data_IF_854789678840
#
_entry.id   IF_854789678840
#
_cell.length_a   1.000
_cell.length_b   1.000
_cell.length_c   1.000
_cell.angle_alpha   90.00
_cell.angle_beta   90.00
_cell.angle_gamma   90.00
#
_symmetry.space_group_name_H-M   'P 1'
#
loop_
_entity.id
_entity.type
_entity.pdbx_description
1 polymer ?
#
# COMPACT_ATOMS: atom_id res chain seq x y z
N UNK A 1 -7.79 32.26 27.86
CA UNK A 1 -7.64 31.63 29.07
C UNK A 1 -8.39 30.57 29.04
N UNK A 2 -9.96 31.04 28.98
CA UNK A 2 -11.08 29.48 29.08
C UNK A 2 -10.81 28.67 28.06
N UNK A 3 -10.48 28.74 27.25
CA UNK A 3 -9.88 27.92 25.84
C UNK A 3 -8.92 26.52 26.21
N UNK A 4 -8.17 27.14 27.32
CA UNK A 4 -7.22 26.00 27.36
C UNK A 4 -7.66 25.19 29.13
N UNK A 5 -8.49 25.92 29.85
CA UNK A 5 -9.24 24.68 30.76
C UNK A 5 -10.44 23.66 30.19
N UNK A 6 -11.36 24.34 28.88
CA UNK A 6 -12.01 23.76 27.95
C UNK A 6 -11.19 22.28 27.33
N UNK A 7 -10.36 22.54 26.85
CA UNK A 7 -9.25 21.66 26.20
C UNK A 7 -8.68 20.88 27.49
N UNK A 8 -8.08 21.12 28.53
CA UNK A 8 -7.98 20.39 29.59
C UNK A 8 -8.91 19.24 30.14
N UNK A 9 -10.30 19.82 30.51
CA UNK A 9 -11.84 18.53 30.71
C UNK A 9 -11.68 17.93 29.71
N UNK A 10 -11.27 18.03 28.01
CA UNK A 10 -11.61 17.06 27.22
C UNK A 10 -10.35 16.23 27.14
N UNK A 11 -9.35 16.65 27.46
CA UNK A 11 -8.03 15.54 27.27
C UNK A 11 -8.45 14.53 28.63
N UNK A 12 -8.98 15.18 29.54
CA UNK A 12 -9.20 14.26 30.90
C UNK A 12 -10.42 13.21 30.82
N UNK A 13 -11.27 13.75 30.00
CA UNK A 13 -12.21 12.76 29.63
C UNK A 13 -11.80 12.11 28.74
N UNK A 14 -11.19 12.09 27.45
CA UNK A 14 -10.27 11.17 27.13
C UNK A 14 -9.50 10.17 27.43
N UNK A 15 -8.80 10.43 28.35
CA UNK A 15 -8.06 9.88 29.49
C UNK A 15 -9.01 8.73 30.02
N UNK A 16 -9.98 8.93 30.65
CA UNK A 16 -10.60 8.16 31.37
C UNK A 16 -11.26 6.99 30.55
N UNK A 17 -11.94 7.41 29.48
CA UNK A 17 -12.90 6.59 28.51
C UNK A 17 -11.52 5.55 27.97
N UNK A 18 -10.18 6.24 28.00
CA UNK A 18 -9.49 5.05 27.42
C UNK A 18 -8.86 3.93 28.61
N UNK A 19 -8.85 4.85 29.73
CA UNK A 19 -9.00 3.47 30.53
C UNK A 19 -9.80 2.92 30.90
N UNK A 20 -10.70 2.90 30.38
CA UNK A 20 -12.13 2.20 30.91
C UNK A 20 -12.39 1.17 29.29
N UNK A 21 -11.53 1.38 28.31
CA UNK A 21 -11.51 0.53 27.31
C UNK A 21 -12.73 0.86 26.38
N UNK A 22 -13.51 1.91 26.24
CA UNK A 22 -14.18 2.91 25.69
C UNK A 22 -15.75 2.22 25.57
N UNK A 23 -16.29 1.16 26.06
CA UNK A 23 -17.37 0.75 25.99
C UNK A 23 -17.85 0.44 27.86
N UNK A 24 -17.07 1.40 28.04
CA UNK A 24 -17.77 0.92 29.80
C UNK A 24 -18.47 2.72 30.18
N UNK A 25 -19.19 2.76 29.33
CA UNK A 25 -19.45 4.52 29.51
C UNK A 25 -20.34 4.81 30.54
N UNK A 26 -21.16 3.82 31.49
CA UNK A 26 -21.41 4.15 32.70
C UNK A 26 -20.59 4.45 34.07
N UNK A 27 -19.53 3.46 33.83
CA UNK A 27 -18.10 3.52 34.96
C UNK A 27 -17.46 4.85 34.27
N UNK A 28 -17.30 5.32 33.20
CA UNK A 28 -16.59 6.94 32.97
C UNK A 28 -17.25 7.81 33.20
N UNK A 29 -19.00 7.50 33.35
CA UNK A 29 -19.55 8.86 33.29
C UNK A 29 -19.71 8.79 34.98
N UNK A 30 -19.33 8.19 36.02
CA UNK A 30 -19.57 8.28 37.48
C UNK A 30 -17.93 9.03 37.14
N UNK A 31 -16.77 8.28 36.98
CA UNK A 31 -15.67 8.82 36.92
C UNK A 31 -15.45 10.32 36.52
N UNK A 32 -16.32 10.52 35.38
CA UNK A 32 -15.97 12.14 35.18
C UNK A 32 -17.22 12.85 36.07
N UNK A 33 -18.48 12.35 36.58
CA UNK A 33 -18.79 13.50 37.70
C UNK A 33 -18.03 13.82 39.12
N UNK A 34 -17.51 12.43 39.54
CA UNK A 34 -16.38 12.24 41.00
C UNK A 34 -15.42 13.89 40.65
N UNK A 35 -14.62 13.98 39.30
CA UNK A 35 -13.72 14.51 38.60
C UNK A 35 -14.24 16.00 38.73
N UNK A 36 -15.87 16.08 38.97
CA UNK A 36 -15.96 17.61 39.12
C UNK A 36 -16.74 17.84 37.49
N UNK A 37 -16.46 17.03 36.65
CA UNK A 37 -17.04 17.46 35.38
C UNK A 37 -18.55 16.98 35.39
N UNK A 38 -19.10 18.06 34.27
CA UNK A 38 -20.81 18.46 34.21
C UNK A 38 -20.98 17.62 32.40
N UNK A 39 -21.21 16.04 32.53
CA UNK A 39 -21.26 15.89 31.15
C UNK A 39 -22.68 14.80 31.20
N UNK A 40 -22.99 14.80 29.44
CA UNK A 40 -24.13 14.28 29.28
C UNK A 40 -23.91 12.90 28.87
N UNK A 41 -24.90 11.97 29.51
CA UNK A 41 -24.75 10.52 29.53
C UNK A 41 -24.58 10.32 27.58
N UNK A 42 -25.57 11.00 26.68
CA UNK A 42 -25.31 10.22 25.87
C UNK A 42 -24.37 11.21 25.09
N UNK A 43 -23.57 12.19 25.15
CA UNK A 43 -22.84 13.17 24.27
C UNK A 43 -21.83 12.35 24.55
N UNK A 44 -21.37 11.61 25.78
CA UNK A 44 -20.36 10.95 26.36
C UNK A 44 -20.12 9.73 25.39
N UNK A 45 -21.30 9.09 25.04
CA UNK A 45 -20.90 7.85 24.90
C UNK A 45 -20.80 8.05 23.17
N UNK A 46 -21.39 8.81 22.49
CA UNK A 46 -20.76 9.00 21.20
C UNK A 46 -19.57 9.98 21.21
N UNK A 47 -19.25 10.62 21.94
CA UNK A 47 -17.61 10.82 21.98
C UNK A 47 -16.98 10.13 22.25
N UNK A 48 -17.15 8.34 23.42
CA UNK A 48 -16.69 7.62 23.34
C UNK A 48 -16.37 6.54 21.84
N UNK A 49 -17.41 6.56 21.45
CA UNK A 49 -17.31 5.64 20.10
C UNK A 49 -17.24 6.02 18.76
N UNK A 50 -16.77 7.53 19.11
CA UNK A 50 -16.12 8.55 18.25
C UNK A 50 -14.33 8.43 18.54
N UNK A 51 -14.00 9.02 19.23
CA UNK A 51 -12.76 8.74 20.23
C UNK A 51 -12.18 7.16 20.08
N UNK A 52 -13.10 6.35 19.42
CA UNK A 52 -12.53 5.03 19.73
C UNK A 52 -12.09 4.55 18.26
N UNK A 53 -12.89 5.43 17.27
CA UNK A 53 -12.44 4.87 15.73
C UNK A 53 -11.75 6.07 15.43
N UNK A 54 -11.16 6.95 15.87
CA UNK A 54 -10.04 7.72 15.77
C UNK A 54 -9.07 7.22 15.91
N UNK A 55 -8.76 6.64 17.46
CA UNK A 55 -7.69 6.00 17.95
C UNK A 55 -7.08 4.61 17.01
N UNK A 56 -8.49 3.81 16.59
CA UNK A 56 -8.08 2.87 15.70
C UNK A 56 -7.48 3.02 14.39
N UNK A 57 -8.13 4.16 13.83
CA UNK A 57 -7.90 4.91 12.57
C UNK A 57 -6.40 5.55 12.26
N UNK A 58 -5.61 6.19 13.33
CA UNK A 58 -4.38 6.71 14.47
C UNK A 58 -3.55 4.85 14.23
N UNK A 59 -3.81 4.24 14.52
CA UNK A 59 -2.83 3.05 14.92
C UNK A 59 -2.74 2.07 13.75
N UNK A 60 -4.02 2.13 12.81
CA UNK A 60 -3.48 1.34 11.56
C UNK A 60 -2.99 2.05 10.42
N UNK A 61 -2.99 3.51 10.96
CA UNK A 61 -2.11 4.34 10.20
C UNK A 61 -0.85 4.52 9.88
N UNK A 62 -0.20 4.36 11.44
CA UNK A 62 0.81 4.35 12.09
C UNK A 62 1.64 2.92 11.62
N UNK A 63 0.82 1.42 11.83
CA UNK A 63 1.32 0.03 11.41
C UNK A 63 1.25 0.07 9.68
N UNK A 64 0.54 1.02 8.76
CA UNK A 64 1.21 1.06 7.50
C UNK A 64 1.74 1.84 7.15
N UNK A 65 2.48 2.39 7.69
CA UNK A 65 3.95 3.09 7.56
C UNK A 65 4.72 2.48 8.48
N UNK A 66 4.95 1.59 9.13
CA UNK A 66 5.98 1.04 9.78
C UNK A 66 6.21 -0.47 8.68
N UNK A 67 5.17 -0.67 8.22
CA UNK A 67 4.82 -2.12 7.04
C UNK A 67 5.56 -1.24 5.75
N UNK A 68 5.51 -0.28 5.27
CA UNK A 68 6.20 0.49 4.42
C UNK A 68 7.61 0.65 4.49
N UNK A 69 7.40 1.00 5.46
CA UNK A 69 9.27 1.43 5.85
C UNK A 69 9.83 -0.33 6.06
N UNK A 70 9.62 -1.33 6.46
CA UNK A 70 9.89 -2.76 6.76
C UNK A 70 10.00 -2.88 5.08
N UNK A 71 9.26 -2.81 4.36
CA UNK A 71 9.51 -3.42 3.29
C UNK A 71 10.60 -2.29 2.28
N UNK A 72 10.50 -0.96 2.36
CA UNK A 72 11.79 -0.49 1.91
C UNK A 72 13.29 -0.91 2.37
N UNK A 73 13.39 -1.45 3.93
CA UNK A 73 14.61 -1.85 4.51
C UNK A 73 14.86 -3.38 3.62
N UNK A 74 14.10 -3.87 3.54
CA UNK A 74 14.03 -5.50 3.35
C UNK A 74 14.55 -5.54 1.74
N UNK A 75 14.31 -4.23 0.75
CA UNK A 75 14.99 -3.87 -0.71
C UNK A 75 15.48 -3.47 -0.58
N UNK A 76 16.29 -2.70 0.29
CA UNK A 76 17.45 -2.08 0.39
C UNK A 76 18.40 -3.13 0.55
N UNK A 77 18.55 -4.04 1.78
CA UNK A 77 19.44 -4.73 1.98
C UNK A 77 19.44 -5.97 1.13
N UNK A 78 18.46 -6.13 0.35
CA UNK A 78 19.05 -7.24 -1.06
C UNK A 78 19.61 -6.93 -2.00
N UNK A 79 19.69 -5.00 -2.09
CA UNK A 79 20.39 -4.55 -3.09
C UNK A 79 21.80 -4.28 -2.71
N UNK A 80 21.94 -4.55 -1.51
CA UNK A 80 23.72 -4.34 -0.90
C UNK A 80 23.68 -5.94 -1.14
N UNK A 81 23.33 -6.55 -1.14
CA UNK A 81 23.74 -7.64 -0.92
C UNK A 81 24.09 -8.40 -2.67
N UNK A 82 23.13 -8.02 -3.68
CA UNK A 82 23.28 -8.22 -4.98
C UNK A 82 24.67 -7.33 -5.52
N UNK A 83 25.14 -6.07 -5.11
CA UNK A 83 26.65 -5.27 -5.17
C UNK A 83 27.37 -6.03 -4.20
N UNK A 84 27.29 -6.41 -3.55
CA UNK A 84 28.17 -6.87 -2.51
C UNK A 84 28.63 -8.56 -3.88
N UNK A 85 27.55 -8.99 -4.29
CA UNK A 85 28.19 -10.45 -5.10
C UNK A 85 28.85 -10.36 -6.19
N UNK A 86 28.44 -8.48 -6.87
CA UNK A 86 28.84 -8.35 -8.34
C UNK A 86 30.62 -7.88 -8.28
N UNK A 87 30.50 -7.13 -6.51
CA UNK A 87 32.26 -6.55 -6.80
C UNK A 87 33.35 -8.08 -6.54
N UNK A 88 32.52 -9.34 -5.84
CA UNK A 88 33.39 -10.03 -5.76
C UNK A 88 33.67 -10.90 -7.16
N UNK A 89 32.77 -10.93 -7.76
CA UNK A 89 32.86 -11.41 -9.58
C UNK A 89 33.48 -10.55 -10.32
N UNK A 90 33.89 -9.41 -10.18
CA UNK A 90 34.46 -8.46 -10.90
C UNK A 90 36.54 -8.17 -10.13
N UNK A 91 36.53 -8.96 -8.83
CA UNK A 91 37.82 -9.05 -8.41
C UNK A 91 38.63 -10.22 -8.75
N UNK A 92 37.71 -11.40 -9.38
CA UNK A 92 38.53 -12.45 -9.92
C UNK A 92 39.37 -12.61 -11.19
N UNK A 93 38.61 -11.07 -11.88
CA UNK A 93 40.09 -11.05 -13.06
C UNK A 93 40.35 -10.02 -13.27
N UNK A 94 41.72 -9.76 -11.89
CA UNK A 94 42.85 -8.81 -12.32
C UNK A 94 43.69 -9.48 -12.00
N UNK A 95 44.06 -10.78 -11.98
CA UNK A 95 45.56 -11.52 -11.90
C UNK A 95 45.32 -12.36 -12.57
N UNK A 96 46.30 -12.24 -13.91
CA UNK A 96 46.78 -12.71 -15.01
C UNK A 96 47.25 -12.56 -16.12
N UNK A 97 48.69 -12.48 -16.36
CA UNK A 97 48.54 -11.52 -17.61
C UNK A 97 48.65 -11.77 -19.17
N UNK A 98 49.73 -11.12 -19.85
CA UNK A 98 49.52 -10.72 -21.17
C UNK A 98 49.80 -12.22 -22.21
N UNK A 99 49.66 -12.05 -23.49
CA UNK A 99 50.44 -12.32 -24.46
C UNK A 99 50.09 -13.30 -25.45
N UNK A 100 49.95 -12.87 -27.06
CA UNK A 100 50.11 -13.79 -28.24
C UNK A 100 48.96 -14.44 -28.50
N UNK A 101 47.92 -13.60 -29.66
CA UNK A 101 48.39 -13.27 -31.21
C UNK A 101 47.70 -14.49 -32.04
N UNK A 102 46.62 -13.90 -32.61
CA UNK A 102 46.53 -14.13 -34.04
C UNK A 102 46.02 -15.21 -34.43
N UNK A 103 44.75 -15.09 -35.11
CA UNK A 103 44.61 -15.65 -36.46
C UNK A 103 42.93 -15.19 -37.08
N UNK A 104 42.97 -14.31 -38.03
CA UNK A 104 41.63 -14.52 -39.05
C UNK A 104 40.02 -13.99 -38.86
N UNK A 105 40.00 -12.63 -39.57
CA UNK A 105 38.82 -12.09 -39.83
C UNK A 105 38.61 -13.14 -41.02
N UNK A 106 37.21 -13.50 -41.10
CA UNK A 106 36.21 -13.35 -42.24
C UNK A 106 35.17 -12.26 -42.35
N UNK A 107 34.56 -12.28 -43.52
CA UNK A 107 33.82 -10.53 -44.27
C UNK A 107 32.31 -10.93 -44.26
N UNK A 108 31.17 -9.60 -43.98
CA UNK A 108 29.83 -9.64 -43.72
C UNK A 108 29.49 -10.37 -45.53
N UNK A 109 28.15 -10.96 -45.26
CA UNK A 109 26.98 -10.33 -46.38
C UNK A 109 26.35 -11.43 -46.55
N UNK A 110 24.89 -11.43 -46.04
CA UNK A 110 23.35 -10.82 -46.95
C UNK A 110 22.97 -11.28 -47.61
N UNK A 111 21.71 -11.69 -47.10
CA UNK A 111 20.47 -11.19 -48.51
C UNK A 111 19.08 -11.65 -48.44
N UNK A 112 17.98 -11.01 -47.97
CA UNK A 112 16.94 -11.20 -48.18
C UNK A 112 15.79 -12.48 -49.12
N UNK A 113 15.06 -13.31 -48.18
CA UNK A 113 13.76 -13.04 -48.90
C UNK A 113 12.78 -13.20 -48.05
N UNK A 114 11.68 -12.25 -48.54
CA UNK A 114 10.17 -12.18 -48.61
C UNK A 114 9.51 -13.68 -48.65
N UNK A 115 8.80 -14.34 -47.61
CA UNK A 115 7.20 -14.49 -48.08
C UNK A 115 6.78 -14.56 -46.68
N UNK A 116 5.61 -13.86 -46.54
CA UNK A 116 4.19 -13.47 -46.10
C UNK A 116 3.86 -14.91 -45.31
N UNK A 117 2.90 -14.96 -44.01
CA UNK A 117 2.22 -15.58 -43.63
C UNK A 117 1.96 -14.93 -41.99
N UNK A 118 0.85 -14.64 -42.06
CA UNK A 118 -0.22 -14.03 -40.80
C UNK A 118 0.52 -14.14 -39.22
N UNK A 119 -0.42 -13.17 -38.46
CA UNK A 119 0.20 -12.90 -36.93
C UNK A 119 -0.15 -14.26 -36.08
N UNK A 120 0.25 -14.63 -35.17
CA UNK A 120 -0.33 -15.50 -34.13
C UNK A 120 -1.60 -14.93 -33.66
N UNK A 121 -2.63 -15.48 -33.78
CA UNK A 121 -3.99 -15.16 -33.23
C UNK A 121 -4.29 -15.75 -31.80
N UNK A 122 -4.72 -14.59 -31.21
CA UNK A 122 -5.00 -14.16 -29.55
C UNK A 122 -6.37 -14.91 -29.28
N UNK A 123 -6.11 -16.46 -29.45
CA UNK A 123 -7.69 -16.84 -28.77
C UNK A 123 -7.35 -18.60 -28.72
N UNK A 124 -7.08 -18.69 -27.39
CA UNK A 124 -7.46 -19.78 -26.47
C UNK A 124 -6.64 -19.79 -25.49
N UNK A 125 -7.24 -19.77 -24.24
CA UNK A 125 -7.21 -20.01 -23.20
C UNK A 125 -8.62 -19.24 -22.43
N UNK A 126 -9.24 -19.22 -22.37
CA UNK A 126 -10.29 -19.24 -22.17
C UNK A 126 -11.21 -20.75 -21.43
N UNK A 127 -10.63 -21.35 -20.75
CA UNK A 127 -11.37 -22.44 -20.31
C UNK A 127 -10.22 -23.18 -18.83
N UNK A 128 -10.41 -22.84 -18.15
CA UNK A 128 -9.96 -23.79 -16.99
C UNK A 128 -10.50 -23.06 -15.75
N UNK A 129 -11.70 -22.64 -15.54
CA UNK A 129 -12.49 -22.41 -14.20
C UNK A 129 -12.23 -23.80 -13.30
N UNK A 130 -11.76 -24.21 -12.30
CA UNK A 130 -11.89 -24.93 -11.69
C UNK A 130 -10.59 -25.30 -10.48
N UNK A 131 -10.35 -24.44 -9.28
CA UNK A 131 -9.89 -25.00 -8.14
C UNK A 131 -8.41 -25.12 -8.43
N UNK A 132 -7.73 -23.73 -8.22
CA UNK A 132 -6.34 -23.86 -7.20
C UNK A 132 -6.16 -22.96 -5.77
N UNK A 133 -6.16 -23.26 -5.37
CA UNK A 133 -5.67 -22.78 -3.81
C UNK A 133 -5.02 -21.58 -4.07
N UNK A 134 -4.74 -20.57 -2.80
CA UNK A 134 -3.88 -19.46 -2.97
C UNK A 134 -2.48 -20.91 -3.23
N UNK A 135 -1.87 -20.35 -3.84
CA UNK A 135 -0.72 -20.98 -3.35
C UNK A 135 0.35 -19.88 -3.00
N UNK A 136 0.76 -20.21 -1.69
CA UNK A 136 1.41 -19.57 -0.60
C UNK A 136 3.04 -19.90 -1.33
N UNK A 137 3.00 -19.09 -2.49
CA UNK A 137 4.33 -19.09 -2.70
C UNK A 137 5.51 -18.49 -1.88
N UNK A 138 6.57 -18.70 -1.26
CA UNK A 138 7.72 -18.61 -0.54
C UNK A 138 8.34 -17.46 -1.02
N UNK A 139 8.03 -16.31 0.06
CA UNK A 139 9.21 -15.29 -0.64
C UNK A 139 10.66 -15.43 -0.99
N UNK A 140 10.51 -14.91 -2.00
CA UNK A 140 11.78 -15.06 -2.74
C UNK A 140 12.08 -15.64 -4.43
N UNK A 141 11.67 -16.01 -4.89
CA UNK A 141 11.81 -16.96 -6.13
C UNK A 141 10.90 -16.96 -7.31
N UNK A 142 10.79 -15.68 -7.75
CA UNK A 142 9.34 -15.55 -8.61
C UNK A 142 10.72 -15.03 -10.13
N UNK A 143 10.26 -15.09 -10.85
CA UNK A 143 10.97 -15.47 -11.96
C UNK A 143 11.07 -14.11 -12.92
N UNK A 144 12.34 -13.63 -13.29
CA UNK A 144 11.83 -12.01 -13.96
C UNK A 144 10.80 -12.03 -14.73
N UNK A 145 10.28 -12.90 -15.90
CA UNK A 145 9.15 -12.96 -16.44
C UNK A 145 7.76 -12.77 -15.66
N UNK A 146 7.55 -13.85 -14.67
CA UNK A 146 6.55 -13.13 -13.47
C UNK A 146 6.50 -12.30 -12.79
N UNK A 147 7.63 -11.73 -12.50
CA UNK A 147 7.81 -10.21 -11.55
C UNK A 147 7.10 -9.29 -13.04
N UNK A 148 7.69 -9.33 -14.65
CA UNK A 148 7.31 -8.18 -15.17
C UNK A 148 5.70 -8.47 -15.27
N UNK A 149 5.28 -9.49 -15.54
CA UNK A 149 3.61 -10.12 -15.46
C UNK A 149 2.87 -9.59 -14.44
N UNK A 150 3.60 -9.43 -12.88
CA UNK A 150 2.56 -9.13 -11.83
C UNK A 150 2.85 -7.32 -12.20
N UNK A 151 3.81 -7.06 -12.55
CA UNK A 151 4.25 -5.77 -12.34
C UNK A 151 3.13 -4.81 -13.51
N UNK A 152 2.62 -5.86 -14.56
CA UNK A 152 1.73 -5.34 -15.35
C UNK A 152 0.71 -5.88 -14.56
N UNK A 153 0.27 -6.55 -14.25
CA UNK A 153 -1.41 -6.44 -13.43
C UNK A 153 -1.27 -5.29 -12.36
N UNK A 154 -0.31 -5.38 -11.69
CA UNK A 154 -0.67 -4.44 -10.43
C UNK A 154 -1.17 -2.94 -11.44
N UNK A 155 -0.24 -2.71 -12.40
CA UNK A 155 -0.07 -1.14 -13.12
C UNK A 155 -1.80 -1.05 -14.11
N UNK A 156 -2.24 -2.46 -14.04
CA UNK A 156 -3.32 -2.27 -14.86
C UNK A 156 -4.67 -1.79 -13.82
N UNK A 157 -4.41 -2.96 -12.85
CA UNK A 157 -5.83 -2.59 -11.32
C UNK A 157 -5.17 -1.37 -10.74
N UNK A 158 -4.23 -0.88 -10.69
CA UNK A 158 -3.55 0.46 -10.11
C UNK A 158 -4.84 1.57 -10.94
N UNK A 159 -4.67 1.65 -12.65
CA UNK A 159 -5.18 2.45 -13.30
C UNK A 159 -6.22 2.54 -13.49
N UNK A 160 -7.33 0.94 -13.07
CA UNK A 160 -8.82 0.74 -12.99
C UNK A 160 -9.18 1.61 -11.38
N UNK A 161 -8.33 1.18 -10.40
CA UNK A 161 -8.70 2.33 -9.28
C UNK A 161 -8.81 3.26 -9.12
N UNK A 162 -7.71 3.99 -10.18
CA UNK A 162 -7.72 5.49 -10.03
C UNK A 162 -8.77 6.06 -10.91
N UNK A 163 -9.96 5.23 -11.69
CA UNK A 163 -10.72 5.51 -12.58
C UNK A 163 -12.10 5.64 -11.56
N UNK A 164 -12.18 4.78 -10.82
CA UNK A 164 -13.20 3.94 -10.23
C UNK A 164 -12.78 5.56 -8.90
N UNK A 165 -12.08 5.98 -8.63
CA UNK A 165 -11.73 6.79 -7.50
C UNK A 165 -11.96 8.48 -8.03
N UNK A 166 -12.07 8.86 -9.53
CA UNK A 166 -12.40 9.91 -9.94
C UNK A 166 -13.99 9.57 -10.30
N UNK A 167 -14.47 9.00 -10.46
CA UNK A 167 -16.03 8.53 -10.65
C UNK A 167 -16.56 8.65 -9.70
N UNK A 168 -16.44 7.89 -8.04
CA UNK A 168 -16.82 8.42 -7.01
C UNK A 168 -16.42 9.69 -6.31
N UNK A 169 -15.37 10.32 -6.88
CA UNK A 169 -14.97 11.72 -6.84
C UNK A 169 -16.46 13.00 -7.26
N UNK A 170 -16.25 12.36 -8.23
CA UNK A 170 -17.57 13.29 -9.53
C UNK A 170 -18.99 12.67 -8.88
N UNK A 171 -19.37 11.47 -8.52
CA UNK A 171 -21.05 11.67 -8.01
C UNK A 171 -20.46 12.24 -6.42
N UNK A 172 -19.79 12.41 -5.54
CA UNK A 172 -19.96 12.92 -4.42
C UNK A 172 -19.94 14.25 -4.68
N UNK A 173 -19.16 15.25 -5.71
CA UNK A 173 -19.78 16.47 -6.37
C UNK A 173 -21.08 16.33 -6.60
N UNK A 174 -21.26 15.84 -7.28
CA UNK A 174 -22.82 15.86 -8.00
C UNK A 174 -23.82 15.89 -6.70
N UNK A 175 -23.75 14.89 -5.63
CA UNK A 175 -24.10 14.53 -4.25
C UNK A 175 -24.20 15.99 -3.65
N UNK A 176 -23.44 16.63 -3.38
CA UNK A 176 -22.64 18.10 -2.67
C UNK A 176 -23.94 18.81 -3.51
N UNK A 177 -23.77 19.19 -4.73
CA UNK A 177 -24.56 20.10 -5.34
C UNK A 177 -26.39 20.04 -5.34
N UNK A 178 -26.50 18.91 -5.55
CA UNK A 178 -27.88 18.82 -5.52
C UNK A 178 -28.39 18.76 -3.91
N UNK A 179 -27.87 18.75 -2.44
CA UNK A 179 -28.05 19.25 -0.99
C UNK A 179 -27.70 20.63 -1.14
N UNK A 180 -26.92 21.33 -1.86
CA UNK A 180 -26.87 22.80 -1.85
C UNK A 180 -27.84 23.57 -2.57
N UNK A 181 -28.72 22.84 -3.79
CA UNK A 181 -29.60 23.49 -4.45
C UNK A 181 -31.12 22.96 -3.79
N UNK A 182 -31.00 22.02 -2.91
CA UNK A 182 -32.28 21.69 -1.85
C UNK A 182 -32.12 22.60 -0.33
N UNK A 183 -30.70 22.81 -0.21
CA UNK A 183 -31.08 23.94 1.45
C UNK A 183 -31.11 25.29 0.65
N UNK A 184 -31.32 25.98 -0.82
CA UNK A 184 -31.76 27.15 -1.61
C UNK A 184 -32.71 27.20 -1.55
N UNK A 185 -33.62 26.59 -2.21
CA UNK A 185 -35.03 26.62 -1.87
C UNK A 185 -36.17 26.13 -0.37
#
# INVERSE_FOLDING_TARGET
MFEKIKIEKIELVKRVIRQNNYEQYEKTYKQCIELGLSINRQALSRFASKLELIDKAHLSKRQFELHKLEQAQRNNKQIIRQAANNKTNNAILESGNEVASSKQSSYLSSSHNEKTIEPPSYKKLAQDQAATRPVTMKPGEMSYEQVKQRETEITFALGELKIKENELLQELINLSDMLDKRQKN
#
